data_IF_803216426791
#
_entry.id   IF_803216426791
#
_cell.length_a   1.000
_cell.length_b   1.000
_cell.length_c   1.000
_cell.angle_alpha   90.00
_cell.angle_beta   90.00
_cell.angle_gamma   90.00
#
_symmetry.space_group_name_H-M   'P 1'
#
loop_
_entity.id
_entity.type
_entity.pdbx_description
1 polymer ?
#
# COMPACT_ATOMS: atom_id res chain seq x y z
N UNK A 1 -1.12 -1.41 -0.44
CA UNK A 1 -2.63 -0.76 -0.02
C UNK A 1 -2.84 0.37 -0.57
N UNK A 2 -4.01 0.61 -0.84
CA UNK A 2 -4.34 2.01 -1.05
C UNK A 2 -5.63 2.52 -0.06
N UNK A 3 -5.57 3.96 -0.36
CA UNK A 3 -6.51 4.33 0.44
C UNK A 3 -8.12 3.88 0.76
N UNK A 4 -8.70 4.02 2.08
CA UNK A 4 -10.06 4.00 1.80
C UNK A 4 -10.78 4.85 2.43
N UNK A 5 -11.41 5.33 1.60
CA UNK A 5 -12.40 5.88 1.16
C UNK A 5 -14.09 5.88 2.34
N UNK A 6 -14.52 7.28 2.45
CA UNK A 6 -15.69 7.09 2.97
C UNK A 6 -15.80 7.10 4.57
N UNK A 7 -14.57 7.41 5.15
CA UNK A 7 -14.07 7.47 6.46
C UNK A 7 -14.70 8.09 7.08
N UNK A 8 -14.51 9.40 6.43
CA UNK A 8 -14.69 11.15 7.30
C UNK A 8 -13.12 11.61 7.95
N UNK A 9 -13.52 11.96 9.10
CA UNK A 9 -12.69 12.21 10.10
C UNK A 9 -11.82 10.97 10.75
N UNK A 10 -12.21 9.71 10.57
CA UNK A 10 -12.05 8.64 10.82
C UNK A 10 -10.65 7.98 10.03
N UNK A 11 -10.47 8.51 8.21
CA UNK A 11 -9.51 7.93 7.80
C UNK A 11 -8.35 7.93 8.08
N UNK A 12 -7.48 9.18 8.60
CA UNK A 12 -6.44 9.28 9.16
C UNK A 12 -5.94 7.62 9.87
N UNK A 13 -7.23 7.64 10.75
CA UNK A 13 -6.71 6.94 12.22
C UNK A 13 -6.74 5.27 11.70
N UNK A 14 -8.07 5.09 10.60
CA UNK A 14 -8.08 3.91 10.46
C UNK A 14 -6.79 3.11 9.49
N UNK A 15 -6.22 4.20 8.90
CA UNK A 15 -4.62 3.84 8.46
C UNK A 15 -3.64 3.21 8.76
N UNK A 16 -3.62 4.02 10.39
CA UNK A 16 -2.70 4.25 11.04
C UNK A 16 -2.98 2.54 11.90
N UNK A 17 -4.13 2.40 11.97
CA UNK A 17 -4.84 0.98 12.80
C UNK A 17 -4.53 -0.47 11.26
N UNK A 18 -4.80 -0.53 10.33
CA UNK A 18 -4.35 -0.85 9.84
C UNK A 18 -3.03 -1.07 9.35
N UNK A 19 -1.86 0.22 9.50
CA UNK A 19 -0.64 -0.53 9.53
C UNK A 19 -0.12 -1.15 10.51
N UNK A 20 -0.22 -0.69 11.99
CA UNK A 20 -0.31 -1.45 13.22
C UNK A 20 -0.32 -3.02 13.21
N UNK A 21 -1.52 -3.14 12.13
CA UNK A 21 -2.24 -4.62 12.16
C UNK A 21 -1.36 -5.30 11.26
N UNK A 22 -0.93 -4.70 10.17
CA UNK A 22 0.07 -5.62 8.91
C UNK A 22 1.36 -5.91 9.53
N UNK A 23 1.93 -4.78 10.12
CA UNK A 23 3.80 -5.16 11.03
C UNK A 23 4.04 -6.69 11.40
N UNK A 24 2.83 -7.11 12.14
CA UNK A 24 3.75 -8.60 12.14
C UNK A 24 2.80 -9.89 11.23
N UNK A 25 2.44 -9.67 10.61
CA UNK A 25 1.62 -10.36 9.19
C UNK A 25 2.20 -10.18 7.79
N UNK A 26 3.24 -9.49 7.17
CA UNK A 26 3.58 -8.99 6.14
C UNK A 26 4.91 -8.67 6.24
N UNK A 27 5.94 -9.11 5.10
CA UNK A 27 7.09 -8.92 5.41
C UNK A 27 7.53 -7.23 4.89
N UNK A 28 6.56 -6.91 3.76
CA UNK A 28 6.55 -5.78 3.35
C UNK A 28 5.35 -4.79 3.37
N UNK A 29 5.10 -3.56 3.34
CA UNK A 29 4.19 -3.19 3.22
C UNK A 29 4.10 -1.85 2.40
N UNK A 30 3.52 -2.03 1.25
CA UNK A 30 3.56 -0.79 -0.05
C UNK A 30 2.67 -0.15 -0.20
N UNK A 31 2.06 1.32 0.47
CA UNK A 31 0.96 2.14 0.61
C UNK A 31 1.17 3.24 -0.52
N UNK A 32 -0.14 3.14 -0.89
CA UNK A 32 -0.49 4.39 -2.31
C UNK A 32 -1.59 4.99 -1.87
N UNK A 33 -1.24 6.49 -2.12
CA UNK A 33 -2.44 7.65 -1.97
C UNK A 33 -2.10 8.76 -0.91
N UNK A 34 -3.16 9.14 -1.03
CA UNK A 34 -3.37 10.43 -0.07
C UNK A 34 -2.50 10.26 1.96
N UNK A 35 -3.06 8.58 1.92
CA UNK A 35 -2.79 8.45 3.68
C UNK A 35 -1.76 7.30 3.53
N UNK A 36 -0.63 7.29 2.48
CA UNK A 36 0.26 6.43 2.65
C UNK A 36 1.18 6.42 3.92
N UNK A 37 1.44 7.65 4.21
CA UNK A 37 2.39 8.33 5.28
C UNK A 37 1.24 7.41 7.31
N UNK A 38 0.01 7.52 6.96
CA UNK A 38 -0.98 7.14 8.24
C UNK A 38 -0.38 5.37 8.06
N UNK A 39 -0.21 4.81 7.27
CA UNK A 39 -0.02 3.12 7.13
C UNK A 39 1.31 3.29 7.78
N UNK A 40 1.96 4.04 7.04
CA UNK A 40 3.93 4.12 7.77
C UNK A 40 3.95 4.14 9.26
N UNK A 41 2.96 5.49 9.79
CA UNK A 41 2.98 5.78 11.29
C UNK A 41 2.33 4.54 12.37
N UNK A 42 1.57 3.86 11.73
CA UNK A 42 0.99 2.09 12.22
C UNK A 42 2.14 1.12 12.22
N UNK A 43 3.08 0.73 11.22
CA UNK A 43 3.44 -0.21 10.36
C UNK A 43 4.60 0.28 10.79
N UNK A 44 5.66 1.36 11.09
CA UNK A 44 6.98 1.55 11.17
C UNK A 44 7.46 1.25 9.71
N UNK A 45 8.94 2.30 10.13
CA UNK A 45 9.82 2.44 9.09
C UNK A 45 10.42 1.38 8.10
N UNK A 46 10.80 0.38 8.79
CA UNK A 46 11.51 -0.53 7.80
C UNK A 46 10.49 -1.31 7.35
N UNK A 47 10.88 -1.85 6.05
CA UNK A 47 10.08 -2.75 5.22
C UNK A 47 8.79 -2.24 4.85
N UNK A 48 8.66 -0.57 4.78
CA UNK A 48 7.67 0.07 4.86
C UNK A 48 7.77 0.97 3.19
N UNK A 49 7.12 1.00 2.25
CA UNK A 49 7.41 2.01 1.28
C UNK A 49 5.90 2.84 0.95
N UNK A 50 5.87 3.98 1.31
CA UNK A 50 4.91 4.97 0.94
C UNK A 50 4.73 5.53 -0.37
N UNK A 51 4.17 5.89 -1.19
CA UNK A 51 4.01 6.90 -2.41
C UNK A 51 2.81 7.27 -2.09
N UNK A 52 2.70 8.50 -3.32
CA UNK A 52 1.59 9.74 -2.88
C UNK A 52 0.82 9.27 -4.28
N UNK A 53 1.21 8.55 -5.29
CA UNK A 53 0.56 8.40 -6.55
C UNK A 53 0.96 6.76 -7.03
N UNK A 54 0.34 6.32 -8.02
CA UNK A 54 0.15 4.73 -8.43
C UNK A 54 1.50 5.32 -9.42
N UNK A 55 1.76 6.17 -10.41
CA UNK A 55 3.27 6.89 -10.93
C UNK A 55 4.03 6.28 -10.58
N UNK A 56 4.29 7.24 -9.17
CA UNK A 56 5.25 7.02 -8.26
C UNK A 56 5.70 5.60 -7.44
N UNK A 57 4.31 4.56 -7.40
CA UNK A 57 4.90 3.33 -6.89
C UNK A 57 5.12 2.52 -7.74
N UNK A 58 4.74 2.52 -9.54
CA UNK A 58 5.07 1.26 -10.45
C UNK A 58 6.52 1.83 -10.44
N UNK A 59 7.21 2.71 -10.99
CA UNK A 59 8.53 3.15 -10.71
C UNK A 59 9.65 2.40 -10.17
N UNK A 60 8.91 2.05 -8.63
CA UNK A 60 9.71 1.46 -7.98
C UNK A 60 9.42 -0.15 -7.89
N UNK A 61 8.20 -0.63 -8.02
CA UNK A 61 7.86 -1.76 -7.51
C UNK A 61 8.60 -3.13 -8.45
N UNK A 62 8.93 -2.65 -9.49
CA UNK A 62 10.63 -3.70 -10.14
C UNK A 62 11.75 -4.20 -8.64
N UNK A 63 11.76 -3.10 -8.13
CA UNK A 63 12.86 -3.25 -7.63
C UNK A 63 12.70 -3.56 -5.54
N UNK A 64 11.52 -3.61 -5.43
CA UNK A 64 10.70 -4.60 -3.95
C UNK A 64 9.86 -5.92 -4.14
N UNK A 65 9.95 -5.91 -5.57
CA UNK A 65 9.17 -7.57 -5.59
C UNK A 65 10.08 -8.39 -6.54
N UNK A 66 10.17 -9.51 -5.60
CA UNK A 66 10.90 -10.42 -6.98
C UNK A 66 9.78 -11.72 -7.39
N UNK A 67 10.35 -12.51 -8.40
CA UNK A 67 9.58 -13.69 -8.86
C UNK A 67 9.23 -14.65 -7.44
N UNK A 68 7.98 -14.85 -7.43
CA UNK A 68 7.88 -15.92 -6.53
C UNK A 68 6.94 -15.31 -4.72
N UNK A 69 6.89 -14.12 -4.83
CA UNK A 69 6.36 -13.35 -4.35
C UNK A 69 4.77 -13.24 -3.62
N UNK A 70 3.84 -13.39 -2.85
CA UNK A 70 2.87 -13.42 -3.02
C UNK A 70 2.53 -11.81 -2.59
N UNK A 71 1.41 -11.30 -3.28
CA UNK A 71 1.17 -10.04 -3.55
C UNK A 71 -0.22 -9.63 -3.03
N UNK A 72 -0.67 -9.20 -1.83
CA UNK A 72 -2.08 -8.66 -1.90
C UNK A 72 -2.43 -7.60 -2.36
N UNK A 73 -3.41 -7.05 -3.31
CA UNK A 73 -3.87 -6.01 -3.43
C UNK A 73 -5.35 -5.55 -3.14
N UNK A 74 -5.51 -4.53 -2.09
CA UNK A 74 -6.56 -3.93 -1.77
C UNK A 74 -6.60 -2.55 -1.79
N UNK A 75 -7.77 -1.52 -1.82
CA UNK A 75 -8.19 -0.39 -2.39
C UNK A 75 -9.37 -0.25 -2.06
N UNK A 76 -9.49 1.24 -2.15
CA UNK A 76 -11.23 1.54 -2.54
C UNK A 76 -11.54 1.53 -4.17
N UNK A 77 -12.63 1.12 -4.56
CA UNK A 77 -12.94 0.74 -6.10
C UNK A 77 -12.16 2.12 -6.62
N UNK A 78 -12.49 3.48 -6.15
CA UNK A 78 -12.51 4.73 -7.19
C UNK A 78 -10.83 4.67 -7.17
N UNK A 79 -9.87 4.10 -6.41
CA UNK A 79 -8.39 4.46 -6.93
C UNK A 79 -7.87 3.46 -8.26
N UNK A 80 -8.93 1.92 -8.80
CA UNK A 80 -8.81 1.28 -9.80
C UNK A 80 -7.72 0.52 -9.68
N UNK A 81 -7.09 0.69 -8.54
CA UNK A 81 -6.05 -0.56 -7.84
C UNK A 81 -5.73 -1.74 -8.36
N UNK A 82 -7.04 -2.43 -9.88
CA UNK A 82 -6.68 -3.66 -10.69
C UNK A 82 -5.73 -3.13 -11.56
N UNK A 83 -5.28 -1.84 -11.78
CA UNK A 83 -4.20 -1.64 -13.13
C UNK A 83 -3.21 -1.82 -12.41
N UNK A 84 -2.75 -2.17 -11.33
CA UNK A 84 -1.61 -3.16 -10.98
C UNK A 84 -1.24 -4.26 -11.25
N UNK A 85 -2.10 -5.08 -11.74
CA UNK A 85 -2.23 -6.06 -12.33
C UNK A 85 -1.82 -6.35 -13.46
N UNK A 86 -1.24 -5.28 -14.10
CA UNK A 86 -0.75 -5.42 -15.58
C UNK A 86 0.95 -4.97 -15.14
N UNK A 87 1.24 -4.32 -14.55
CA UNK A 87 2.37 -4.64 -13.59
C UNK A 87 3.45 -5.88 -13.36
N UNK A 88 2.14 -6.02 -11.82
CA UNK A 88 3.05 -7.20 -11.41
C UNK A 88 2.72 -8.32 -12.58
N UNK A 89 2.15 -8.84 -13.18
CA UNK A 89 2.53 -9.83 -14.65
C UNK A 89 3.44 -9.89 -15.37
N UNK A 90 4.48 -8.82 -15.13
CA UNK A 90 5.55 -8.40 -15.88
C UNK A 90 6.88 -8.55 -14.78
N UNK A 91 6.85 -8.56 -13.73
CA UNK A 91 7.55 -8.91 -12.82
C UNK A 91 7.82 -10.30 -12.59
#
# INVERSE_FOLDING_TARGET
>A
MGDMKELGDYSAMAHVEVGAYARSRVDVLIAVGDFAKEYGEGFGSQDFHGYPTYEDAVIALPNLLDEGDLVYLKASRSMKFERFLSVLERI
#
